data_IF_598603476999
#
_entry.id   IF_598603476999
#
_cell.length_a   1.000
_cell.length_b   1.000
_cell.length_c   1.000
_cell.angle_alpha   90.00
_cell.angle_beta   90.00
_cell.angle_gamma   90.00
#
_symmetry.space_group_name_H-M   'P 1'
#
loop_
_entity.id
_entity.type
_entity.pdbx_description
1 polymer ?
#
# COMPACT_ATOMS: atom_id res chain seq x y z
N UNK A 1 -15.42 -41.86 -12.77
CA UNK A 1 -16.77 -40.60 -12.80
C UNK A 1 -16.30 -40.57 -11.16
N UNK A 2 -15.95 -40.96 -9.87
CA UNK A 2 -16.07 -40.29 -8.65
C UNK A 2 -14.94 -39.55 -8.38
N UNK A 3 -13.61 -40.53 -8.94
CA UNK A 3 -12.54 -39.59 -8.76
C UNK A 3 -12.27 -37.71 -8.99
N UNK A 4 -12.53 -37.58 -10.10
CA UNK A 4 -12.77 -36.58 -10.84
C UNK A 4 -13.58 -35.52 -10.15
N UNK A 5 -15.09 -35.75 -9.15
CA UNK A 5 -15.31 -34.92 -8.27
C UNK A 5 -14.70 -35.17 -6.74
N UNK A 6 -13.93 -36.24 -6.21
CA UNK A 6 -13.73 -35.67 -5.09
C UNK A 6 -12.29 -34.85 -5.54
N UNK A 7 -11.67 -35.18 -6.71
CA UNK A 7 -10.69 -33.80 -6.78
C UNK A 7 -10.73 -32.56 -6.86
N UNK A 8 -12.31 -32.42 -7.65
CA UNK A 8 -12.92 -31.22 -7.27
C UNK A 8 -13.26 -30.66 -5.84
N UNK A 9 -13.71 -31.17 -4.81
CA UNK A 9 -14.27 -31.48 -3.72
C UNK A 9 -12.82 -30.90 -3.03
N UNK A 10 -11.79 -31.90 -3.28
CA UNK A 10 -10.40 -31.62 -2.83
C UNK A 10 -10.22 -29.75 -2.85
N UNK A 11 -9.80 -29.79 -4.05
CA UNK A 11 -9.29 -28.49 -4.64
C UNK A 11 -10.51 -27.32 -4.24
N UNK A 12 -11.33 -27.51 -3.85
CA UNK A 12 -12.28 -26.05 -4.17
C UNK A 12 -11.82 -26.19 -1.81
N UNK A 13 -11.94 -27.34 -1.33
CA UNK A 13 -11.61 -27.17 -0.14
C UNK A 13 -10.56 -26.11 0.52
N UNK A 14 -9.37 -26.60 -0.31
CA UNK A 14 -8.19 -26.11 -0.59
C UNK A 14 -7.99 -24.11 -0.35
N UNK A 15 -9.01 -24.12 -2.03
CA UNK A 15 -8.89 -23.00 -2.15
C UNK A 15 -9.92 -22.38 -1.16
N UNK A 16 -10.97 -22.27 -0.64
CA UNK A 16 -11.49 -22.10 0.22
C UNK A 16 -10.98 -21.57 2.16
N UNK A 17 -10.16 -22.60 2.19
CA UNK A 17 -9.20 -22.65 3.09
C UNK A 17 -8.09 -21.68 3.22
N UNK A 18 -7.01 -21.54 1.77
CA UNK A 18 -6.45 -20.27 1.78
C UNK A 18 -7.09 -19.12 1.51
N UNK A 19 -8.39 -18.99 0.61
CA UNK A 19 -9.21 -17.97 0.82
C UNK A 19 -9.38 -16.69 2.01
N UNK A 20 -9.69 -18.04 3.24
CA UNK A 20 -9.84 -17.41 4.37
C UNK A 20 -9.16 -17.28 4.99
N UNK A 21 -7.58 -18.19 4.80
CA UNK A 21 -6.92 -17.59 6.16
C UNK A 21 -5.99 -16.05 5.25
N UNK A 22 -5.96 -15.82 3.48
CA UNK A 22 -5.51 -14.62 3.09
C UNK A 22 -6.54 -13.39 4.21
N UNK A 23 -8.32 -13.91 4.20
CA UNK A 23 -8.77 -12.46 4.40
C UNK A 23 -8.46 -12.08 6.04
N UNK A 24 -8.20 -13.53 6.82
CA UNK A 24 -7.44 -13.32 8.47
C UNK A 24 -6.08 -12.63 8.28
N UNK A 25 -5.46 -12.65 7.14
CA UNK A 25 -4.36 -11.86 7.37
C UNK A 25 -4.35 -10.14 7.25
N UNK A 26 -5.35 -9.83 6.47
CA UNK A 26 -5.43 -8.71 6.06
C UNK A 26 -6.66 -8.10 7.28
N UNK A 27 -7.47 -8.58 7.64
CA UNK A 27 -8.48 -7.88 9.07
C UNK A 27 -7.10 -7.89 10.07
N UNK A 28 -6.39 -8.80 10.30
CA UNK A 28 -5.11 -9.08 11.49
C UNK A 28 -4.36 -7.44 10.79
N UNK A 29 -3.96 -6.98 10.01
CA UNK A 29 -2.99 -5.74 9.42
C UNK A 29 -4.39 -4.58 9.37
N UNK A 30 -5.52 -4.73 9.31
CA UNK A 30 -6.49 -3.67 9.83
C UNK A 30 -6.79 -3.17 11.00
N UNK A 31 -6.71 -4.19 11.58
CA UNK A 31 -7.36 -4.18 13.18
C UNK A 31 -5.57 -3.93 14.42
N UNK A 32 -4.53 -4.48 13.74
CA UNK A 32 -3.21 -4.00 14.73
C UNK A 32 -2.42 -3.32 14.18
N UNK A 33 -2.81 -2.74 13.23
CA UNK A 33 -2.09 -1.78 12.18
C UNK A 33 -2.07 -0.36 12.46
N UNK A 34 -0.87 0.07 12.66
CA UNK A 34 -0.68 1.35 13.24
C UNK A 34 -1.06 2.49 11.63
N UNK A 35 -2.17 3.24 11.94
CA UNK A 35 -2.87 3.98 10.25
C UNK A 35 -1.67 5.04 10.33
N UNK A 36 -1.14 5.63 9.14
CA UNK A 36 0.26 6.01 8.67
C UNK A 36 -0.41 7.07 7.20
N UNK A 37 -0.25 8.30 7.33
CA UNK A 37 -0.35 8.99 6.17
C UNK A 37 0.47 8.71 5.28
N UNK A 38 0.93 8.51 4.38
CA UNK A 38 1.59 8.88 3.12
C UNK A 38 1.26 10.12 2.49
N UNK A 39 2.26 11.22 1.91
CA UNK A 39 2.06 12.14 0.93
C UNK A 39 1.79 11.61 -0.50
N UNK A 40 0.75 11.76 -1.01
CA UNK A 40 0.68 11.87 -2.64
C UNK A 40 1.09 12.96 -3.57
N UNK A 41 1.74 12.64 -4.73
CA UNK A 41 2.38 13.66 -5.48
C UNK A 41 1.02 13.80 -6.29
N UNK A 42 1.38 14.48 -7.17
CA UNK A 42 -0.07 15.31 -7.72
C UNK A 42 0.10 14.63 -8.90
N UNK A 43 -1.03 13.77 -9.28
CA UNK A 43 -1.18 13.14 -10.68
C UNK A 43 -2.37 12.96 -10.66
N UNK A 44 -2.84 13.44 -12.04
CA UNK A 44 -4.17 13.77 -12.92
C UNK A 44 -4.62 12.10 -12.98
N UNK A 45 -6.22 12.10 -12.47
CA UNK A 45 -6.93 11.06 -12.29
C UNK A 45 -7.40 10.57 -13.46
N UNK A 46 -7.14 10.59 -14.48
CA UNK A 46 -8.43 10.40 -15.88
C UNK A 46 -7.75 9.59 -16.50
N UNK A 47 -8.43 8.63 -16.41
CA UNK A 47 -8.68 7.25 -17.81
C UNK A 47 -9.54 7.13 -18.29
N UNK A 48 -9.44 7.53 -19.50
CA UNK A 48 -11.12 7.66 -20.46
C UNK A 48 -11.89 6.34 -20.88
N UNK A 49 -11.21 5.46 -20.18
CA UNK A 49 -11.74 4.18 -20.86
C UNK A 49 -11.94 3.13 -19.83
N UNK A 50 -11.55 3.48 -18.77
CA UNK A 50 -11.43 2.50 -17.54
C UNK A 50 -12.35 2.78 -16.27
N UNK A 51 -13.05 4.48 -16.53
CA UNK A 51 -13.58 4.82 -15.42
C UNK A 51 -12.78 5.83 -14.42
N UNK A 52 -13.59 6.07 -13.48
CA UNK A 52 -12.62 6.85 -12.72
C UNK A 52 -11.81 6.65 -11.68
N UNK A 53 -10.37 7.03 -11.82
CA UNK A 53 -9.60 6.29 -10.57
C UNK A 53 -8.54 7.36 -10.07
N UNK A 54 -7.92 7.03 -9.23
CA UNK A 54 -6.96 7.74 -8.88
C UNK A 54 -6.18 7.03 -8.73
N UNK A 55 -4.83 7.13 -9.15
CA UNK A 55 -3.53 6.79 -9.19
C UNK A 55 -2.20 7.40 -8.29
N UNK A 56 -2.18 6.29 -7.17
CA UNK A 56 -1.67 6.71 -6.04
C UNK A 56 -0.20 6.70 -6.07
N UNK A 57 0.41 7.79 -6.08
CA UNK A 57 2.10 7.75 -6.36
C UNK A 57 2.32 8.77 -5.36
N UNK A 58 2.97 8.03 -4.27
CA UNK A 58 3.73 8.36 -2.66
C UNK A 58 5.02 9.49 -3.08
N UNK A 59 4.78 10.21 -2.57
CA UNK A 59 6.09 10.99 -1.74
C UNK A 59 7.60 10.32 -1.63
N UNK A 60 7.36 9.36 -1.11
CA UNK A 60 8.37 8.34 -0.43
C UNK A 60 8.56 7.36 -2.12
N UNK A 61 7.94 6.99 -2.92
CA UNK A 61 8.30 6.43 -3.89
C UNK A 61 9.18 6.79 -4.71
N UNK A 62 9.96 7.94 -5.06
CA UNK A 62 10.70 8.41 -5.24
C UNK A 62 12.07 8.63 -4.90
N UNK A 63 13.28 7.56 -5.55
CA UNK A 63 14.68 7.24 -4.82
C UNK A 63 15.44 8.42 -5.81
N UNK A 64 16.46 9.05 -4.47
CA UNK A 64 17.44 9.21 -4.89
C UNK A 64 18.60 8.88 -6.42
N UNK A 65 18.76 9.33 -7.12
CA UNK A 65 20.13 9.09 -8.21
C UNK A 65 20.85 8.64 -7.35
N UNK A 66 21.47 6.71 -7.46
CA UNK A 66 22.89 6.43 -7.13
C UNK A 66 22.31 5.81 -5.98
N UNK A 67 21.59 5.22 -5.45
CA UNK A 67 20.79 4.30 -4.40
C UNK A 67 20.48 3.65 -5.27
N UNK A 68 20.97 1.78 -5.05
CA UNK A 68 21.00 0.52 -5.20
C UNK A 68 20.19 -0.03 -4.50
N UNK A 69 18.79 -0.53 -4.32
CA UNK A 69 18.16 -1.00 -3.63
C UNK A 69 17.77 -2.36 -4.32
N UNK A 70 17.69 -3.44 -3.84
CA UNK A 70 16.97 -4.26 -3.91
C UNK A 70 15.55 -4.53 -4.68
N UNK A 71 15.46 -5.27 -5.02
CA UNK A 71 13.61 -5.67 -5.56
C UNK A 71 13.17 -5.60 -4.66
N UNK A 72 12.97 -6.05 -3.46
CA UNK A 72 12.61 -6.28 -2.34
C UNK A 72 13.26 -5.98 -0.90
N UNK A 73 12.32 -5.10 -0.03
CA UNK A 73 12.90 -4.67 1.11
C UNK A 73 11.82 -3.84 1.62
N UNK A 74 12.38 -2.97 2.67
CA UNK A 74 11.69 -2.69 3.72
C UNK A 74 12.09 -1.08 3.65
N UNK A 75 10.99 -0.05 3.93
CA UNK A 75 11.02 1.59 3.95
C UNK A 75 10.99 1.76 5.23
N UNK A 76 11.83 2.13 5.85
CA UNK A 76 11.20 2.51 7.64
C UNK A 76 10.82 4.14 7.67
N UNK A 77 9.25 4.27 7.78
CA UNK A 77 9.18 5.44 8.22
C UNK A 77 8.66 5.73 9.58
N UNK A 78 8.70 7.12 9.97
CA UNK A 78 8.53 7.53 11.35
C UNK A 78 6.97 8.67 10.73
N UNK A 79 6.06 7.95 11.60
CA UNK A 79 4.71 8.76 11.89
C UNK A 79 5.04 9.98 12.60
N UNK A 80 4.61 11.57 11.96
CA UNK A 80 4.90 12.56 12.48
C UNK A 80 3.77 12.58 13.71
N UNK A 81 3.22 13.61 14.34
CA UNK A 81 2.46 13.60 15.47
C UNK A 81 0.89 13.88 14.77
N UNK A 82 1.15 14.31 13.70
CA UNK A 82 0.04 14.57 12.72
C UNK A 82 -0.53 13.07 11.87
N UNK A 83 0.58 12.03 12.27
CA UNK A 83 0.26 10.44 11.41
C UNK A 83 0.70 11.10 10.00
N UNK A 84 1.59 12.03 9.87
CA UNK A 84 2.11 11.87 8.10
C UNK A 84 3.72 11.34 8.77
N UNK A 85 4.14 9.82 7.62
CA UNK A 85 5.20 9.40 7.71
C UNK A 85 6.05 10.13 6.94
N UNK A 86 7.08 10.44 7.19
CA UNK A 86 8.34 10.78 6.70
C UNK A 86 9.48 9.51 6.55
N UNK A 87 10.08 9.31 5.34
CA UNK A 87 10.63 8.52 5.29
C UNK A 87 11.62 8.31 5.55
N UNK A 88 12.52 7.77 6.44
CA UNK A 88 13.81 7.23 7.18
C UNK A 88 15.01 6.70 6.79
N UNK A 89 14.54 5.30 6.18
CA UNK A 89 15.72 4.66 5.45
C UNK A 89 15.03 3.35 5.04
N UNK A 90 16.00 3.05 3.96
CA UNK A 90 16.11 1.61 3.07
C UNK A 90 16.77 0.57 4.15
N UNK A 91 16.01 -0.51 4.62
CA UNK A 91 16.90 -1.39 4.97
C UNK A 91 16.48 -2.97 4.23
N UNK A 92 17.12 -4.31 4.36
CA UNK A 92 16.29 -5.42 3.57
C UNK A 92 15.63 -6.24 4.39
N UNK A 93 15.70 -5.99 6.02
CA UNK A 93 15.14 -6.93 7.13
C UNK A 93 14.18 -6.18 7.63
N UNK A 94 13.09 -6.62 8.19
CA UNK A 94 12.33 -5.59 9.22
C UNK A 94 13.11 -5.16 10.26
N UNK A 95 14.11 -5.80 10.85
CA UNK A 95 15.05 -5.36 11.95
C UNK A 95 16.40 -4.95 11.43
N UNK A 96 17.12 -3.59 12.09
CA UNK A 96 16.38 -3.04 13.33
C UNK A 96 15.60 -1.98 13.06
N UNK A 97 14.32 -1.70 14.35
CA UNK A 97 13.00 -0.60 14.52
C UNK A 97 13.81 0.09 15.33
N UNK A 98 13.70 1.93 15.44
CA UNK A 98 14.05 2.52 16.56
C UNK A 98 12.40 2.76 17.47
N UNK A 99 12.32 3.50 18.21
CA UNK A 99 11.20 3.63 19.20
C UNK A 99 10.87 4.21 18.48
N UNK A 100 9.08 4.09 18.12
CA UNK A 100 8.25 4.49 17.11
C UNK A 100 8.59 4.25 15.33
N UNK A 101 9.60 4.16 15.35
CA UNK A 101 9.51 3.92 13.80
C UNK A 101 8.72 2.35 12.86
N UNK A 102 8.46 2.76 11.60
CA UNK A 102 7.93 1.67 11.21
C UNK A 102 7.76 0.71 10.06
N UNK A 103 8.35 -0.35 9.84
CA UNK A 103 8.75 -0.92 8.18
C UNK A 103 7.88 -1.50 7.75
N UNK A 104 7.73 -0.64 6.10
CA UNK A 104 6.63 -0.71 5.29
C UNK A 104 7.32 -1.65 3.65
N UNK A 105 6.59 -2.71 3.55
CA UNK A 105 7.50 -3.34 2.14
C UNK A 105 7.49 -2.83 1.39
N UNK A 106 8.44 -2.46 0.32
CA UNK A 106 8.53 -2.06 -0.96
C UNK A 106 8.55 -2.88 -2.38
N UNK A 107 8.09 -2.97 -3.22
CA UNK A 107 9.04 -3.03 -4.30
C UNK A 107 9.62 -2.27 -5.15
N UNK A 108 11.09 -2.80 -5.53
CA UNK A 108 11.29 -2.18 -6.54
C UNK A 108 11.28 -2.20 -8.34
N UNK A 109 10.57 -1.26 -8.98
CA UNK A 109 10.24 -1.18 -10.70
C UNK A 109 11.74 -1.63 -11.30
N UNK A 110 13.12 -1.69 -10.84
CA UNK A 110 14.00 -2.60 -12.04
C UNK A 110 15.35 -1.06 -11.20
N UNK A 111 16.32 -1.49 -11.81
CA UNK A 111 17.69 -0.20 -11.90
C UNK A 111 17.38 0.10 -13.10
N UNK A 112 18.15 1.61 -12.56
CA UNK A 112 18.11 2.83 -14.10
C UNK A 112 17.51 3.70 -13.72
N UNK A 113 17.48 5.12 -14.08
CA UNK A 113 17.24 6.30 -14.52
C UNK A 113 15.94 6.78 -13.67
N UNK A 114 14.85 5.71 -14.20
CA UNK A 114 13.63 5.83 -13.59
C UNK A 114 12.90 4.65 -12.70
N UNK A 115 14.10 4.35 -12.37
CA UNK A 115 14.05 3.38 -10.88
C UNK A 115 13.17 3.69 -9.71
N UNK A 116 11.88 3.64 -9.63
CA UNK A 116 10.93 4.18 -8.34
C UNK A 116 10.81 2.70 -7.47
N UNK A 117 10.05 2.56 -6.23
CA UNK A 117 9.89 1.71 -5.41
C UNK A 117 8.07 1.78 -5.17
N UNK A 118 7.27 0.88 -5.00
CA UNK A 118 5.70 0.64 -4.66
C UNK A 118 5.71 0.48 -3.43
N UNK A 119 4.90 1.04 -3.05
CA UNK A 119 4.59 0.92 -1.29
C UNK A 119 2.84 0.68 -1.20
N UNK A 120 2.79 -0.60 -0.90
CA UNK A 120 1.46 0.14 -0.64
C UNK A 120 0.21 0.16 -1.95
N UNK A 121 -0.48 0.57 -2.16
CA UNK A 121 -1.65 0.28 -2.95
C UNK A 121 -1.29 1.90 -4.28
N UNK A 122 -1.19 1.13 -5.26
CA UNK A 122 -1.39 2.20 -6.37
C UNK A 122 -2.10 3.15 -7.08
N UNK A 123 -3.35 2.51 -6.40
CA UNK A 123 -4.51 3.25 -7.65
C UNK A 123 -5.79 2.93 -6.34
N UNK A 124 -6.77 3.84 -6.25
CA UNK A 124 -7.73 3.95 -5.55
C UNK A 124 -9.02 4.02 -6.69
N UNK A 125 -9.74 3.13 -7.16
CA UNK A 125 -11.14 2.92 -7.59
C UNK A 125 -12.57 3.87 -6.72
N UNK A 126 -13.31 4.72 -7.63
CA UNK A 126 -14.22 5.53 -7.11
C UNK A 126 -15.23 5.57 -7.92
N UNK A 127 -16.88 5.95 -7.91
CA UNK A 127 -17.90 5.77 -8.74
C UNK A 127 -17.49 7.00 -9.71
N UNK A 128 -17.67 6.72 -10.64
CA UNK A 128 -18.04 7.86 -11.98
C UNK A 128 -18.65 8.93 -11.44
N UNK A 129 -17.76 10.40 -11.27
CA UNK A 129 -18.42 12.09 -11.10
C UNK A 129 -17.75 12.45 -10.21
N UNK A 130 -16.95 11.67 -8.99
CA UNK A 130 -16.19 11.72 -7.99
C UNK A 130 -14.87 11.93 -7.68
N UNK A 131 -14.75 12.40 -9.69
CA UNK A 131 -13.19 12.84 -9.44
C UNK A 131 -12.56 13.90 -8.74
N UNK A 132 -13.51 14.82 -8.59
CA UNK A 132 -12.90 16.46 -8.42
C UNK A 132 -13.15 16.30 -6.84
N UNK A 133 -13.91 15.20 -6.13
CA UNK A 133 -13.76 14.91 -4.83
C UNK A 133 -12.39 14.72 -4.31
N UNK A 134 -11.78 13.26 -5.09
CA UNK A 134 -10.96 13.03 -4.34
C UNK A 134 -9.42 13.17 -5.25
N UNK A 135 -9.49 14.36 -6.10
CA UNK A 135 -8.74 15.11 -6.54
C UNK A 135 -8.08 16.04 -5.51
N UNK A 136 -8.80 17.05 -4.50
CA UNK A 136 -8.07 16.92 -3.09
C UNK A 136 -7.61 16.28 -2.27
N UNK A 137 -7.27 14.63 -2.13
CA UNK A 137 -6.39 13.99 -1.65
C UNK A 137 -5.07 14.21 -1.65
N UNK A 138 -4.30 14.58 -0.87
CA UNK A 138 -3.10 15.00 -0.41
C UNK A 138 -2.43 13.70 0.34
N UNK A 139 -2.96 13.06 1.24
CA UNK A 139 -2.78 11.48 1.86
C UNK A 139 -3.56 10.47 1.45
N UNK A 140 -2.68 8.95 1.28
CA UNK A 140 -3.33 8.13 1.35
C UNK A 140 -2.73 7.36 2.91
N UNK A 141 -4.03 6.36 3.36
CA UNK A 141 -3.48 6.02 4.79
C UNK A 141 -3.75 4.94 4.40
N UNK A 142 -2.83 4.69 5.09
CA UNK A 142 -2.12 2.90 5.07
C UNK A 142 -2.31 2.64 6.44
N UNK A 143 -2.76 1.34 6.51
CA UNK A 143 -2.81 0.59 7.58
C UNK A 143 -1.48 -0.08 7.58
N UNK A 144 -0.48 -0.08 8.47
CA UNK A 144 0.88 -0.98 8.30
C UNK A 144 0.97 -1.36 9.81
N UNK A 145 1.01 -3.13 10.07
CA UNK A 145 1.37 -3.78 10.71
C UNK A 145 2.86 -4.00 11.14
N UNK A 146 3.44 -5.01 11.73
CA UNK A 146 4.81 -4.80 12.13
C UNK A 146 5.52 -5.92 11.74
N UNK A 147 4.71 -7.23 10.35
CA UNK A 147 5.75 -7.31 9.53
C UNK A 147 5.77 -6.43 8.14
N UNK A 148 5.31 -5.24 7.98
CA UNK A 148 5.57 -4.55 7.20
C UNK A 148 4.23 -4.61 5.48
N UNK A 149 3.22 -5.05 5.94
CA UNK A 149 2.41 -5.42 5.27
C UNK A 149 1.57 -3.95 5.54
N UNK A 150 1.12 -3.56 4.40
CA UNK A 150 0.19 -2.14 4.12
C UNK A 150 -1.24 -2.59 3.63
N UNK A 151 -2.17 -1.92 4.45
CA UNK A 151 -3.75 -2.23 3.31
C UNK A 151 -4.18 -0.49 3.29
N UNK A 152 -4.49 -0.04 2.28
CA UNK A 152 -4.93 1.29 2.10
C UNK A 152 -6.21 1.24 2.64
N UNK A 153 -6.46 2.01 3.72
CA UNK A 153 -7.98 2.17 4.15
C UNK A 153 -8.86 3.52 3.67
N UNK A 154 -8.17 4.47 2.91
CA UNK A 154 -8.61 5.72 1.93
C UNK A 154 -8.07 7.06 2.04
N UNK A 155 -8.62 7.94 1.41
CA UNK A 155 -7.96 9.07 1.20
C UNK A 155 -7.96 10.33 1.79
N UNK A 156 -7.36 11.18 2.33
CA UNK A 156 -7.47 12.55 2.84
C UNK A 156 -6.86 13.83 2.74
N UNK A 157 -7.11 14.53 3.40
CA UNK A 157 -7.35 16.10 2.33
C UNK A 157 -6.21 16.50 2.72
N UNK A 158 -5.73 17.76 2.78
CA UNK A 158 -4.73 18.69 3.19
C UNK A 158 -4.97 19.45 4.79
N UNK A 159 -6.19 18.89 5.53
CA UNK A 159 -6.73 18.75 6.94
C UNK A 159 -6.26 17.40 7.46
N UNK A 160 -5.97 16.49 7.03
CA UNK A 160 -6.24 14.98 7.45
C UNK A 160 -7.36 14.70 7.85
N UNK A 161 -8.21 15.07 7.42
CA UNK A 161 -9.62 14.69 7.06
C UNK A 161 -10.09 13.19 5.83
N UNK A 162 -10.59 12.05 6.29
CA UNK A 162 -10.66 11.18 5.56
C UNK A 162 -11.57 11.81 4.20
N UNK A 163 -11.26 11.61 3.49
CA UNK A 163 -12.55 12.18 2.09
C UNK A 163 -13.57 10.69 1.86
N UNK A 164 -14.73 10.47 1.74
CA UNK A 164 -15.84 9.67 1.74
C UNK A 164 -16.87 9.81 0.14
#
# INVERSE_FOLDING_TARGET
MKAKYTIIVINLLLLLGYFNWSIMAKEHTLEKGHLVLLELAPVDPRSLMQGDYMRLNYVINNIPQGVNLDKRGYCIIKPAKNGVAQKVRFQPDVQPLKAGELAIKYFSSGEGFFAGIHIGAESYFFEEGQAKHYEAAKYGGLMVDDAGNSVLTGLYDGNYKLLK
#
